data_IF_897262946157
#
_entry.id   IF_897262946157
#
_cell.length_a   1.000
_cell.length_b   1.000
_cell.length_c   1.000
_cell.angle_alpha   90.00
_cell.angle_beta   90.00
_cell.angle_gamma   90.00
#
_symmetry.space_group_name_H-M   'P 1'
#
loop_
_entity.id
_entity.type
_entity.pdbx_description
1 polymer ?
#
# COMPACT_ATOMS: atom_id res chain seq x y z
N UNK A 1 -13.55 -8.60 10.77
CA UNK A 1 -12.64 -9.02 9.22
C UNK A 1 -11.95 -7.59 9.14
N UNK A 2 -11.07 -7.53 10.37
CA UNK A 2 -9.92 -6.35 9.94
C UNK A 2 -8.53 -6.58 10.94
N UNK A 3 -8.49 -7.91 11.05
CA UNK A 3 -7.71 -8.48 12.23
C UNK A 3 -6.30 -8.31 11.50
N UNK A 4 -4.99 -7.43 11.97
CA UNK A 4 -3.97 -7.04 11.24
C UNK A 4 -2.80 -7.95 11.66
N UNK A 5 -2.87 -9.45 11.78
CA UNK A 5 -2.14 -10.25 12.18
C UNK A 5 -1.27 -10.24 13.80
N UNK A 6 -0.20 -11.00 13.87
CA UNK A 6 0.42 -10.74 14.90
C UNK A 6 1.42 -9.82 15.19
N UNK A 7 1.81 -9.17 14.04
CA UNK A 7 2.38 -8.93 13.57
C UNK A 7 2.41 -8.12 12.04
N UNK A 8 3.37 -6.86 11.81
CA UNK A 8 3.59 -6.46 10.30
C UNK A 8 4.44 -7.52 9.21
N UNK A 9 3.64 -7.67 7.96
CA UNK A 9 4.19 -8.94 7.27
C UNK A 9 4.34 -10.13 7.64
N UNK A 10 3.52 -10.83 8.95
CA UNK A 10 3.06 -11.63 9.43
C UNK A 10 2.45 -12.94 8.43
N UNK A 11 1.74 -12.58 6.85
CA UNK A 11 1.25 -13.24 6.64
C UNK A 11 2.44 -13.00 5.43
N UNK A 12 2.45 -14.75 4.82
CA UNK A 12 2.97 -14.93 3.57
C UNK A 12 3.08 -14.37 2.84
N UNK A 13 2.40 -14.15 1.71
CA UNK A 13 1.76 -13.16 0.81
C UNK A 13 1.89 -11.94 0.85
N UNK A 14 2.14 -11.10 1.93
CA UNK A 14 2.07 -9.90 2.51
C UNK A 14 4.05 -10.44 2.20
N UNK A 15 4.42 -10.44 2.85
CA UNK A 15 6.33 -10.93 3.24
C UNK A 15 6.97 -10.95 1.43
N UNK A 16 5.84 -11.77 0.75
CA UNK A 16 7.06 -11.98 -0.35
C UNK A 16 6.99 -10.73 -1.38
N UNK A 17 5.73 -10.10 -1.23
CA UNK A 17 5.05 -8.78 -1.61
C UNK A 17 6.27 -7.88 -1.42
N UNK A 18 6.51 -7.71 0.16
CA UNK A 18 7.37 -6.65 0.63
C UNK A 18 8.69 -7.44 0.14
N UNK A 19 9.46 -8.38 0.03
CA UNK A 19 10.90 -8.73 -0.36
C UNK A 19 11.19 -8.61 -2.12
N UNK A 20 10.08 -8.69 -2.54
CA UNK A 20 10.17 -8.29 -4.10
C UNK A 20 10.72 -7.12 -4.41
N UNK A 21 9.84 -5.80 -3.65
CA UNK A 21 9.38 -4.31 -4.08
C UNK A 21 10.75 -3.35 -3.53
N UNK A 22 11.37 -4.64 -2.15
CA UNK A 22 12.59 -4.17 -1.58
C UNK A 22 13.90 -4.43 -2.35
N UNK A 23 13.74 -5.75 -2.95
CA UNK A 23 15.09 -6.32 -3.67
C UNK A 23 14.63 -6.09 -5.28
N UNK A 24 13.78 -5.54 -5.44
CA UNK A 24 13.70 -5.00 -7.13
C UNK A 24 14.81 -3.63 -7.29
N UNK A 25 14.02 -2.78 -6.41
CA UNK A 25 15.14 -1.32 -6.34
C UNK A 25 14.56 -0.29 -7.61
N UNK A 26 13.88 -0.83 -8.62
CA UNK A 26 13.25 0.30 -9.79
C UNK A 26 11.63 -0.15 -9.95
N UNK A 27 11.12 0.06 -9.17
CA UNK A 27 9.60 0.08 -9.33
C UNK A 27 9.10 1.57 -9.43
N UNK A 28 8.65 2.16 -9.97
CA UNK A 28 8.41 3.14 -10.06
C UNK A 28 6.98 4.03 -9.87
N UNK A 29 5.88 2.96 -9.92
CA UNK A 29 4.42 2.92 -9.37
C UNK A 29 3.93 1.97 -8.90
N UNK A 30 3.13 1.91 -7.84
CA UNK A 30 2.50 1.05 -6.91
C UNK A 30 0.92 0.78 -7.36
N UNK A 31 0.38 0.10 -7.42
CA UNK A 31 -1.10 -0.09 -8.16
C UNK A 31 -2.03 -1.38 -7.25
N UNK A 32 -2.64 -1.58 -6.00
CA UNK A 32 -3.35 -2.41 -5.18
C UNK A 32 -5.10 -1.69 -5.93
N UNK A 33 -5.06 -2.73 -7.05
CA UNK A 33 -6.89 -2.75 -7.08
C UNK A 33 -7.80 -3.74 -6.13
N UNK A 34 -8.95 -2.76 -5.81
CA UNK A 34 -9.87 -3.28 -5.19
C UNK A 34 -11.38 -2.72 -5.91
N UNK A 35 -12.27 -3.69 -4.98
CA UNK A 35 -13.81 -3.55 -5.47
C UNK A 35 -14.76 -3.15 -4.28
N UNK A 36 -15.25 -2.55 -3.88
CA UNK A 36 -16.10 -1.66 -5.12
C UNK A 36 -15.90 -0.05 -5.08
N UNK A 37 -17.15 0.72 -5.21
CA UNK A 37 -16.98 2.17 -4.85
C UNK A 37 -16.51 3.03 -5.76
N UNK A 38 -15.98 2.68 -7.00
CA UNK A 38 -15.60 3.44 -8.45
C UNK A 38 -14.87 4.43 -7.68
N UNK A 39 -13.65 4.46 -6.93
CA UNK A 39 -12.96 5.63 -6.31
C UNK A 39 -11.23 4.93 -7.16
N UNK A 40 -10.42 6.52 -6.83
CA UNK A 40 -9.07 5.88 -7.22
C UNK A 40 -8.80 6.74 -5.51
N UNK A 41 -7.65 6.07 -5.60
CA UNK A 41 -7.77 6.58 -3.99
C UNK A 41 -6.16 6.77 -4.15
N UNK A 42 -5.07 7.46 -3.36
CA UNK A 42 -3.81 7.68 -2.76
C UNK A 42 -3.17 8.04 -2.02
N UNK A 43 -2.11 8.18 -1.01
CA UNK A 43 -1.71 7.84 -0.03
C UNK A 43 -2.25 9.35 1.11
N UNK A 44 -2.85 9.14 2.21
CA UNK A 44 -2.77 8.38 2.86
C UNK A 44 -4.15 7.42 3.28
N UNK A 45 -3.90 6.27 3.77
CA UNK A 45 -5.13 6.18 4.99
C UNK A 45 -4.77 5.40 6.66
N UNK A 46 -3.95 5.96 6.80
CA UNK A 46 -3.88 5.73 8.29
C UNK A 46 -3.41 7.08 8.95
N UNK A 47 -3.26 8.17 8.74
CA UNK A 47 -3.15 9.99 9.38
C UNK A 47 -3.93 10.55 7.73
N UNK A 48 -4.20 11.64 8.75
CA UNK A 48 -5.18 12.97 8.22
C UNK A 48 -4.06 13.71 7.14
N UNK A 49 -2.88 13.67 7.73
CA UNK A 49 -1.47 14.26 7.39
C UNK A 49 -1.75 14.41 6.02
N UNK A 50 -1.81 15.26 4.47
CA UNK A 50 -1.25 15.25 3.16
C UNK A 50 0.13 14.55 3.02
N UNK A 51 -0.10 13.89 1.76
CA UNK A 51 0.82 13.43 1.30
C UNK A 51 1.51 14.29 0.74
N UNK A 52 3.04 13.95 0.80
CA UNK A 52 4.08 14.80 0.12
C UNK A 52 3.87 16.02 -0.95
N UNK A 53 3.37 15.04 -2.08
CA UNK A 53 2.72 15.21 -3.77
C UNK A 53 1.54 15.27 -3.71
N UNK A 54 0.35 15.34 -3.20
CA UNK A 54 -0.82 15.73 -2.85
C UNK A 54 -1.00 16.47 -4.30
N UNK A 55 -0.40 17.71 -4.29
CA UNK A 55 -0.94 18.57 -5.56
C UNK A 55 -0.14 18.52 -6.78
N UNK A 56 0.27 17.07 -6.83
CA UNK A 56 0.77 16.40 -8.35
C UNK A 56 -0.58 16.23 -8.92
N UNK A 57 -1.30 15.45 -8.22
CA UNK A 57 -2.96 14.51 -8.48
C UNK A 57 -4.04 15.50 -9.07
#
# INVERSE_FOLDING_TARGET
ETYHGPSAHSESEVKAIVDFVTSHGNIKAFVSIHSYSQMLLYPYGYTSTPAKDQAEL
#
